data_IF_740773605388
#
_entry.id   IF_740773605388
#
_cell.length_a   1.000
_cell.length_b   1.000
_cell.length_c   1.000
_cell.angle_alpha   90.00
_cell.angle_beta   90.00
_cell.angle_gamma   90.00
#
_symmetry.space_group_name_H-M   'P 1'
#
loop_
_entity.id
_entity.type
_entity.pdbx_description
1 polymer ?
#
# COMPACT_ATOMS: atom_id res chain seq x y z
N UNK A 1 2.37 -21.20 -14.04
CA UNK A 1 2.92 -19.98 -13.47
C UNK A 1 2.22 -18.59 -14.18
N UNK A 2 1.41 -17.59 -13.30
CA UNK A 2 0.86 -16.15 -13.90
C UNK A 2 2.00 -15.43 -14.42
N UNK A 3 1.91 -14.96 -15.65
CA UNK A 3 2.35 -14.03 -16.67
C UNK A 3 2.93 -13.01 -15.88
N UNK A 4 3.85 -12.14 -16.05
CA UNK A 4 3.99 -10.74 -15.81
C UNK A 4 3.13 -9.45 -15.87
N UNK A 5 2.03 -9.71 -17.07
CA UNK A 5 1.09 -8.52 -16.69
C UNK A 5 -0.57 -8.87 -15.90
N UNK A 6 -0.21 -10.23 -15.90
CA UNK A 6 -1.27 -10.85 -14.38
C UNK A 6 -0.53 -10.30 -13.16
N UNK A 7 0.62 -10.22 -12.96
CA UNK A 7 1.08 -9.76 -11.07
C UNK A 7 0.82 -8.64 -11.10
N UNK A 8 1.24 -7.73 -12.80
CA UNK A 8 0.91 -5.92 -12.02
C UNK A 8 -0.45 -5.61 -12.29
N UNK A 9 -1.19 -6.02 -12.94
CA UNK A 9 -2.56 -6.05 -12.14
C UNK A 9 -2.99 -6.36 -10.76
N UNK A 10 -2.77 -7.46 -10.31
CA UNK A 10 -3.00 -7.93 -8.63
C UNK A 10 -2.07 -7.07 -8.11
N UNK A 11 -1.00 -6.52 -8.24
CA UNK A 11 -0.14 -5.28 -7.71
C UNK A 11 -1.56 -4.15 -7.49
N UNK A 12 -1.70 -3.84 -8.89
CA UNK A 12 -2.19 -2.28 -8.63
C UNK A 12 -3.67 -2.13 -8.43
N UNK A 13 -4.04 -3.55 -8.22
CA UNK A 13 -5.70 -3.67 -7.35
C UNK A 13 -5.29 -3.56 -6.32
N UNK A 14 -4.22 -4.10 -5.52
CA UNK A 14 -3.87 -4.10 -3.80
C UNK A 14 -3.54 -2.83 -3.63
N UNK A 15 -2.57 -2.16 -4.36
CA UNK A 15 -2.43 -0.80 -3.95
C UNK A 15 -3.46 0.36 -3.83
N UNK A 16 -4.83 -0.08 -4.79
CA UNK A 16 -6.11 1.12 -4.99
C UNK A 16 -6.68 0.37 -3.86
N UNK A 17 -7.05 -1.22 -3.46
CA UNK A 17 -7.64 -0.95 -2.13
C UNK A 17 -7.10 -0.54 -0.90
N UNK A 18 -5.89 -0.44 -0.76
CA UNK A 18 -5.08 -0.13 0.54
C UNK A 18 -5.29 1.07 0.32
N UNK A 19 -5.13 2.16 -0.76
CA UNK A 19 -5.15 3.17 -1.00
C UNK A 19 -6.38 3.61 -0.66
N UNK A 20 -7.64 3.16 -0.76
CA UNK A 20 -9.31 3.35 -0.47
C UNK A 20 -9.72 3.51 0.74
N UNK A 21 -9.12 2.39 1.69
CA UNK A 21 -9.39 1.82 3.30
C UNK A 21 -8.36 2.63 3.97
N UNK A 22 -7.57 3.03 3.45
CA UNK A 22 -6.38 4.45 4.06
C UNK A 22 -7.00 5.30 4.16
N UNK A 23 -7.47 5.67 2.71
CA UNK A 23 -8.05 7.30 2.68
C UNK A 23 -9.59 7.70 3.32
N UNK A 24 -9.98 6.47 3.10
CA UNK A 24 -11.72 6.43 4.35
C UNK A 24 -11.40 6.76 5.59
N UNK A 25 -10.29 5.52 6.26
CA UNK A 25 -10.37 5.86 7.71
C UNK A 25 -9.63 7.08 8.12
N UNK A 26 -8.50 7.65 7.74
CA UNK A 26 -8.08 8.46 7.78
C UNK A 26 -9.13 9.96 7.79
N UNK A 27 -9.69 9.88 6.51
CA UNK A 27 -11.04 11.06 6.59
C UNK A 27 -11.94 10.88 7.79
N UNK A 28 -12.32 9.61 7.62
CA UNK A 28 -13.66 9.33 9.18
C UNK A 28 -12.66 10.22 10.71
N UNK A 29 -11.33 9.23 10.62
CA UNK A 29 -10.76 10.01 11.77
C UNK A 29 -10.48 11.26 11.65
N UNK A 30 -9.89 11.94 10.46
CA UNK A 30 -10.28 13.49 10.72
C UNK A 30 -11.81 14.27 11.20
N UNK A 31 -12.82 13.74 10.69
CA UNK A 31 -14.39 13.98 11.08
C UNK A 31 -14.72 13.89 12.81
N UNK A 32 -13.50 13.59 13.54
CA UNK A 32 -13.76 13.24 15.09
C UNK A 32 -14.43 11.91 15.11
N UNK A 33 -14.20 11.01 13.95
CA UNK A 33 -15.04 9.48 13.83
C UNK A 33 -13.76 8.55 14.87
N UNK A 34 -14.26 7.59 15.52
CA UNK A 34 -13.22 6.73 15.76
C UNK A 34 -13.45 5.13 15.65
N UNK A 35 -12.87 3.90 16.23
CA UNK A 35 -12.67 3.01 15.22
C UNK A 35 -13.94 2.36 15.88
N UNK A 36 -14.90 2.93 17.21
CA UNK A 36 -16.42 2.26 17.71
C UNK A 36 -17.16 3.06 16.71
N UNK A 37 -16.93 4.27 16.09
CA UNK A 37 -18.13 5.22 15.37
C UNK A 37 -18.15 4.38 13.90
N UNK A 38 -16.87 4.13 13.30
CA UNK A 38 -17.12 3.68 12.21
C UNK A 38 -17.89 1.71 11.59
N UNK A 39 -18.96 2.52 11.56
CA UNK A 39 -20.56 0.78 10.32
C UNK A 39 -19.18 0.31 9.85
N UNK A 40 -18.67 0.89 8.65
CA UNK A 40 -17.78 0.67 7.91
C UNK A 40 -17.05 -0.09 7.94
N UNK A 41 -16.21 -0.51 9.61
CA UNK A 41 -15.10 -0.74 10.00
C UNK A 41 -14.17 -2.08 9.46
N UNK A 42 -15.25 -3.01 9.19
CA UNK A 42 -15.11 -4.81 9.26
C UNK A 42 -14.59 -4.59 7.30
N UNK A 43 -15.70 -3.84 6.09
CA UNK A 43 -15.38 -3.62 5.27
C UNK A 43 -13.99 -2.67 4.90
N UNK A 44 -13.21 -1.95 5.60
CA UNK A 44 -12.47 -1.26 5.80
C UNK A 44 -11.31 -1.94 6.24
N UNK A 45 -11.30 -2.75 7.19
CA UNK A 45 -10.39 -3.62 7.28
C UNK A 45 -9.77 -4.84 6.36
N UNK A 46 -10.81 -5.30 5.66
CA UNK A 46 -10.74 -6.31 4.66
C UNK A 46 -10.45 -5.94 3.60
N UNK A 47 -11.28 -4.82 3.14
CA UNK A 47 -10.39 -4.13 1.98
C UNK A 47 -8.94 -4.06 2.14
N UNK A 48 -8.57 -3.02 3.24
CA UNK A 48 -6.82 -3.04 3.51
C UNK A 48 -6.06 -4.29 3.24
N UNK A 49 -6.92 -5.52 4.62
CA UNK A 49 -5.62 -6.55 4.21
C UNK A 49 -5.90 -7.53 3.21
N UNK A 50 -6.91 -7.67 2.36
CA UNK A 50 -6.64 -8.20 0.75
C UNK A 50 -6.09 -7.04 0.15
N UNK A 51 -6.14 -5.99 0.41
CA UNK A 51 -5.61 -5.48 -0.79
C UNK A 51 -3.80 -5.02 -0.18
N UNK A 52 -3.17 -5.62 1.24
CA UNK A 52 -2.01 -5.64 1.28
C UNK A 52 -1.53 -6.77 0.66
N UNK A 53 -2.45 -8.32 0.57
CA UNK A 53 -2.27 -8.82 0.33
C UNK A 53 -1.77 -9.51 -1.21
N UNK A 54 -2.92 -8.38 -1.83
CA UNK A 54 -2.46 -8.38 -3.03
C UNK A 54 -1.39 -7.85 -3.89
N UNK A 55 -1.40 -6.76 -3.12
CA UNK A 55 -0.11 -5.82 -3.32
C UNK A 55 1.16 -6.77 -2.93
N UNK A 56 1.21 -7.40 -1.86
CA UNK A 56 2.45 -8.20 -1.69
C UNK A 56 3.13 -9.47 -3.38
N UNK A 57 1.47 -10.08 -3.07
CA UNK A 57 1.59 -10.87 -3.94
C UNK A 57 2.20 -10.68 -5.46
N UNK A 58 1.10 -9.83 -5.39
CA UNK A 58 1.52 -8.94 -6.99
C UNK A 58 3.26 -8.49 -7.20
N UNK A 59 3.52 -7.96 -6.12
CA UNK A 59 4.89 -7.14 -6.29
C UNK A 59 5.91 -8.57 -6.03
N UNK A 60 6.07 -9.53 -5.46
CA UNK A 60 6.83 -10.29 -5.34
C UNK A 60 6.55 -11.72 -6.34
N UNK A 61 5.33 -11.60 -7.19
CA UNK A 61 5.25 -12.62 -8.45
C UNK A 61 5.49 -11.92 -9.73
N UNK A 62 5.66 -10.07 -9.60
CA UNK A 62 6.23 -9.50 -10.60
C UNK A 62 7.64 -9.94 -10.48
N UNK A 63 8.74 -9.65 -9.15
CA UNK A 63 9.70 -9.92 -9.24
C UNK A 63 10.34 -10.94 -9.33
N UNK A 64 10.10 -12.28 -9.24
CA UNK A 64 9.96 -13.21 -9.23
C UNK A 64 10.38 -14.00 -11.49
N UNK A 65 9.54 -13.11 -12.00
CA UNK A 65 9.69 -12.86 -13.08
C UNK A 65 10.43 -11.95 -14.20
N UNK A 66 11.30 -10.78 -13.28
CA UNK A 66 12.12 -10.11 -13.65
C UNK A 66 13.19 -10.31 -13.20
N UNK A 67 13.44 -12.07 -12.60
CA UNK A 67 14.79 -12.78 -12.22
C UNK A 67 15.49 -12.48 -10.70
N UNK A 68 14.34 -11.60 -9.95
CA UNK A 68 15.13 -11.21 -8.47
C UNK A 68 14.55 -12.42 -7.79
N UNK A 69 15.25 -13.26 -7.54
CA UNK A 69 15.20 -14.37 -6.85
C UNK A 69 16.01 -14.00 -5.29
N UNK A 70 15.55 -15.01 -4.22
CA UNK A 70 16.69 -14.63 -2.51
C UNK A 70 17.87 -14.91 -2.83
N UNK A 71 18.65 -13.88 -2.02
CA UNK A 71 19.94 -13.75 -2.01
C UNK A 71 20.49 -12.42 -3.22
N UNK A 72 19.15 -11.87 -3.98
CA UNK A 72 19.71 -11.23 -5.23
C UNK A 72 19.65 -9.92 -4.39
N UNK A 73 20.93 -9.24 -4.55
CA UNK A 73 21.29 -7.75 -4.62
C UNK A 73 19.95 -7.25 -5.03
N UNK A 74 19.19 -6.32 -4.07
CA UNK A 74 18.20 -5.27 -4.97
C UNK A 74 18.58 -4.08 -5.01
N UNK A 75 18.47 -3.66 -6.30
CA UNK A 75 18.80 -2.19 -6.77
C UNK A 75 17.94 -1.42 -6.01
N UNK A 76 18.43 0.04 -5.40
CA UNK A 76 17.41 1.11 -4.91
C UNK A 76 16.37 1.25 -5.19
N UNK A 77 15.77 1.54 -6.09
CA UNK A 77 14.61 1.66 -6.50
C UNK A 77 13.66 0.46 -5.81
N UNK A 78 13.86 -0.95 -5.75
CA UNK A 78 13.27 -1.71 -5.76
C UNK A 78 12.97 -1.69 -3.89
N UNK A 79 14.50 -1.19 -2.96
CA UNK A 79 13.86 -0.94 -1.79
C UNK A 79 13.23 0.09 -0.86
N UNK A 80 12.98 1.10 -1.78
CA UNK A 80 12.66 1.83 -2.22
C UNK A 80 10.51 1.60 -1.88
N UNK A 81 10.20 1.35 -2.80
CA UNK A 81 8.71 0.17 -2.95
C UNK A 81 8.66 -0.89 -2.23
N UNK A 82 9.81 -1.63 -1.40
CA UNK A 82 9.61 -2.59 -0.27
C UNK A 82 8.87 -1.83 1.01
N UNK A 83 9.60 -0.50 1.20
CA UNK A 83 9.89 0.34 2.21
C UNK A 83 8.12 0.77 2.00
N UNK A 84 8.11 1.24 1.06
CA UNK A 84 6.79 2.07 1.09
C UNK A 84 5.38 1.18 1.18
N UNK A 85 5.64 -0.47 0.71
CA UNK A 85 4.85 -1.36 0.67
C UNK A 85 4.52 -1.33 2.18
N UNK A 86 5.37 -1.80 3.04
CA UNK A 86 5.30 -1.70 4.45
C UNK A 86 5.03 -0.52 5.07
N UNK A 87 5.33 0.46 4.85
CA UNK A 87 4.72 1.52 5.42
C UNK A 87 3.39 1.35 5.57
N UNK A 88 2.84 1.21 3.94
CA UNK A 88 1.16 1.57 3.77
C UNK A 88 0.19 0.08 4.34
N UNK A 89 1.25 -0.59 4.50
CA UNK A 89 0.75 -2.22 5.43
C UNK A 89 0.46 -1.29 7.31
N UNK A 90 1.35 -0.82 7.29
CA UNK A 90 1.14 -0.79 8.89
C UNK A 90 0.29 0.49 9.18
N UNK A 91 -0.08 1.51 8.23
CA UNK A 91 -0.28 2.37 8.77
C UNK A 91 -1.94 2.53 8.49
N UNK A 92 -2.77 1.60 8.96
CA UNK A 92 -4.26 1.32 9.03
C UNK A 92 -4.91 1.83 10.45
N UNK A 93 -3.64 1.39 11.41
CA UNK A 93 -3.94 1.61 12.88
C UNK A 93 -3.97 3.00 13.37
N UNK A 94 -3.16 3.97 12.52
CA UNK A 94 -2.75 4.75 12.95
C UNK A 94 -3.56 6.22 13.23
N UNK A 95 -4.60 6.51 12.28
CA UNK A 95 -5.59 7.29 12.28
C UNK A 95 -6.19 7.38 13.30
N UNK A 96 -6.81 6.25 13.78
CA UNK A 96 -7.68 6.31 15.12
C UNK A 96 -7.37 6.47 16.35
N UNK A 97 -5.75 5.89 16.65
CA UNK A 97 -4.78 5.97 17.54
C UNK A 97 -4.36 7.81 18.05
N UNK A 98 -3.90 8.54 16.84
CA UNK A 98 -3.49 9.32 17.05
C UNK A 98 -4.10 10.28 15.73
N UNK A 99 -5.52 10.88 16.16
CA UNK A 99 -5.89 11.41 15.51
C UNK A 99 -5.39 12.72 14.91
N UNK A 100 -4.39 13.33 15.05
CA UNK A 100 -3.44 14.66 14.76
C UNK A 100 -2.63 13.86 13.32
N UNK A 101 -2.25 12.48 13.49
CA UNK A 101 -1.68 12.19 12.33
C UNK A 101 -2.37 12.06 11.13
N UNK A 102 -3.97 11.99 11.25
CA UNK A 102 -4.97 11.14 10.11
C UNK A 102 -4.67 12.14 8.88
N UNK A 103 -4.82 14.09 9.04
CA UNK A 103 -4.27 15.01 7.82
C UNK A 103 -2.96 14.71 7.50
N UNK A 104 -1.74 14.50 8.06
CA UNK A 104 -0.51 14.21 7.52
C UNK A 104 -0.75 12.65 6.49
N UNK A 105 -1.40 11.88 7.39
CA UNK A 105 -1.60 10.55 6.63
C UNK A 105 -2.35 10.59 5.48
N UNK A 106 -3.54 11.36 5.02
CA UNK A 106 -4.45 11.59 4.36
C UNK A 106 -3.59 12.09 2.81
N UNK A 107 -2.41 13.44 3.12
CA UNK A 107 -1.56 13.71 1.93
C UNK A 107 -0.64 13.16 1.28
N UNK A 108 0.12 12.15 2.65
CA UNK A 108 1.39 11.59 2.33
C UNK A 108 0.77 10.26 1.14
N UNK A 109 -0.60 9.41 1.03
CA UNK A 109 -0.60 8.91 1.04
C UNK A 109 -0.56 8.92 -0.79
N UNK A 110 -1.01 10.26 -1.62
CA UNK A 110 -0.92 9.98 -3.06
C UNK A 110 0.40 10.23 -3.27
N UNK A 111 1.31 10.99 -2.23
CA UNK A 111 3.05 11.41 -2.53
C UNK A 111 3.55 9.84 -2.46
N UNK A 112 3.45 8.82 -1.53
CA UNK A 112 3.83 7.50 -1.60
C UNK A 112 3.56 6.86 -2.79
N UNK A 113 2.59 6.77 -2.99
CA UNK A 113 1.95 6.36 -4.54
C UNK A 113 3.07 6.53 -5.66
N UNK A 114 2.80 8.30 -5.61
CA UNK A 114 3.61 8.85 -6.82
C UNK A 114 5.08 8.52 -6.97
N UNK A 115 5.54 8.56 -5.60
CA UNK A 115 6.74 7.74 -5.32
C UNK A 115 7.13 6.42 -6.25
N UNK A 116 6.42 5.91 -5.17
CA UNK A 116 5.83 3.87 -5.63
C UNK A 116 6.20 4.01 -7.65
N UNK A 117 5.65 4.88 -8.14
CA UNK A 117 4.90 4.28 -9.17
C UNK A 117 6.33 5.32 -10.16
N UNK A 118 7.11 6.45 -9.85
CA UNK A 118 7.73 6.83 -10.26
C UNK A 118 9.40 5.98 -10.07
N UNK A 119 9.37 5.44 -8.92
CA UNK A 119 10.80 4.11 -8.76
C UNK A 119 10.38 3.00 -9.36
N UNK A 120 8.85 2.26 -9.80
CA UNK A 120 8.71 1.36 -10.58
C UNK A 120 8.59 1.51 -12.22
N UNK A 121 8.59 2.96 -12.85
CA UNK A 121 9.01 3.41 -14.11
C UNK A 121 10.14 3.29 -14.61
N UNK A 122 10.67 4.49 -13.90
CA UNK A 122 12.17 4.82 -14.15
C UNK A 122 13.22 4.39 -13.67
N UNK A 123 13.08 2.76 -12.40
CA UNK A 123 14.27 2.71 -11.51
C UNK A 123 15.29 3.29 -11.61
N UNK A 124 15.41 4.73 -10.60
CA UNK A 124 16.72 5.64 -11.37
C UNK A 124 18.10 5.13 -10.26
N UNK A 125 18.14 4.33 -9.72
CA UNK A 125 18.80 4.02 -8.45
C UNK A 125 19.11 2.80 -8.19
#
# INVERSE_FOLDING_TARGET
>A
MFSLPFYKVVHIVGLVLVMSALGATAIHALNGGSRQTNRARALVAALHGVGVLLLLVGGFGMLARLGFLHGSAFPGWLWVKLVIWGIVAALLFIPYRRPALAKPIYVALPVLGGIAAYMALYKPI
#
